data_IF_281322957761
#
_entry.id   IF_281322957761
#
_cell.length_a   1.000
_cell.length_b   1.000
_cell.length_c   1.000
_cell.angle_alpha   90.00
_cell.angle_beta   90.00
_cell.angle_gamma   90.00
#
_symmetry.space_group_name_H-M   'P 1'
#
loop_
_entity.id
_entity.type
_entity.pdbx_description
1 polymer ?
#
# COMPACT_ATOMS: atom_id res chain seq x y z
N UNK A 1 -2.05 -13.80 10.92
CA UNK A 1 -0.50 -14.36 11.20
C UNK A 1 0.18 -13.95 12.41
N UNK A 2 -0.12 -13.30 13.51
CA UNK A 2 0.29 -13.09 15.02
C UNK A 2 0.47 -14.82 15.73
N UNK A 3 -0.17 -15.77 15.46
CA UNK A 3 0.01 -16.98 15.82
C UNK A 3 0.70 -17.81 15.70
N UNK A 4 1.68 -17.54 13.72
CA UNK A 4 2.77 -18.24 13.25
C UNK A 4 4.21 -18.13 14.08
N UNK A 5 5.27 -19.18 13.53
CA UNK A 5 6.46 -19.11 14.09
C UNK A 5 7.17 -17.57 13.85
N UNK A 6 7.98 -17.91 14.12
CA UNK A 6 9.04 -16.37 13.87
C UNK A 6 9.51 -16.25 12.82
N UNK A 7 10.54 -17.04 11.96
CA UNK A 7 10.55 -17.40 10.75
C UNK A 7 10.09 -16.97 9.42
N UNK A 8 8.07 -18.19 9.78
CA UNK A 8 7.06 -17.42 8.97
C UNK A 8 6.64 -16.00 9.20
N UNK A 9 6.87 -15.14 10.58
CA UNK A 9 6.30 -14.30 10.70
C UNK A 9 7.56 -13.09 10.23
N UNK A 10 8.55 -13.68 9.95
CA UNK A 10 9.78 -12.34 9.38
C UNK A 10 9.55 -12.30 7.70
N UNK A 11 8.87 -13.72 7.30
CA UNK A 11 9.29 -13.76 5.93
C UNK A 11 7.44 -13.34 4.91
N UNK A 12 6.73 -13.47 5.67
CA UNK A 12 5.19 -13.01 5.32
C UNK A 12 4.27 -11.70 5.82
N UNK A 13 4.32 -11.70 7.59
CA UNK A 13 3.97 -10.60 8.01
C UNK A 13 3.86 -9.31 7.39
N UNK A 14 2.82 -8.72 7.30
CA UNK A 14 3.13 -7.29 6.45
C UNK A 14 2.78 -6.86 5.06
N UNK A 15 2.85 -8.26 4.97
CA UNK A 15 2.63 -8.62 3.04
C UNK A 15 1.00 -7.99 3.27
N UNK A 16 0.79 -6.54 2.65
CA UNK A 16 -0.41 -6.63 2.00
C UNK A 16 -0.80 -7.07 0.46
N UNK A 17 -2.01 -8.07 0.40
CA UNK A 17 -2.02 -8.32 0.00
C UNK A 17 -2.62 -7.38 -1.32
N UNK A 18 -2.30 -6.73 -1.86
CA UNK A 18 -2.34 -5.91 -2.90
C UNK A 18 -3.57 -5.98 -3.86
N UNK A 19 -4.85 -5.50 -2.92
CA UNK A 19 -6.12 -6.04 -3.49
C UNK A 19 -6.52 -5.14 -4.45
N UNK A 20 -5.64 -4.62 -5.20
CA UNK A 20 -5.72 -3.74 -5.90
C UNK A 20 -4.98 -3.54 -7.23
N UNK A 21 -4.64 -4.84 -8.00
CA UNK A 21 -3.92 -5.11 -9.50
C UNK A 21 -4.84 -5.61 -10.36
N UNK A 22 -5.14 -4.42 -11.20
CA UNK A 22 -5.57 -4.48 -12.49
C UNK A 22 -5.12 -6.04 -13.27
N UNK A 23 -6.37 -6.86 -13.62
CA UNK A 23 -6.67 -8.07 -14.06
C UNK A 23 -5.82 -8.70 -14.89
N UNK A 24 -4.89 -7.57 -15.79
CA UNK A 24 -3.90 -7.87 -16.41
C UNK A 24 -2.92 -8.19 -16.03
N UNK A 25 -2.33 -8.17 -15.14
CA UNK A 25 -0.94 -7.95 -14.22
C UNK A 25 -0.90 -9.55 -13.20
N UNK A 26 -1.53 -10.00 -12.68
CA UNK A 26 -1.64 -10.78 -11.75
C UNK A 26 -1.41 -10.27 -10.40
N UNK A 27 -0.76 -10.51 -9.02
CA UNK A 27 -0.74 -10.63 -7.95
C UNK A 27 1.34 -10.33 -8.40
N UNK A 28 2.01 -9.85 -7.99
CA UNK A 28 3.33 -9.76 -7.57
C UNK A 28 3.57 -10.78 -6.57
N UNK A 29 4.66 -11.73 -6.86
CA UNK A 29 4.88 -12.79 -5.52
C UNK A 29 6.26 -11.64 -4.36
N UNK A 30 6.72 -10.59 -4.94
CA UNK A 30 7.84 -10.20 -4.14
C UNK A 30 6.75 -8.53 -4.12
N UNK A 31 6.67 -7.64 -2.92
CA UNK A 31 6.08 -6.41 -2.88
C UNK A 31 7.24 -5.48 -4.14
N UNK A 32 6.29 -4.50 -4.61
CA UNK A 32 6.78 -3.76 -5.52
C UNK A 32 7.88 -2.40 -4.52
N UNK A 33 8.84 -2.16 -5.55
CA UNK A 33 9.80 -1.37 -4.98
C UNK A 33 8.71 0.40 -5.28
N UNK A 34 8.16 1.11 -4.58
CA UNK A 34 7.35 2.40 -4.71
C UNK A 34 8.71 3.41 -4.70
N UNK A 35 9.03 3.59 -6.01
CA UNK A 35 10.21 4.83 -5.56
C UNK A 35 10.03 6.27 -6.24
N UNK A 36 8.99 6.92 -5.77
CA UNK A 36 8.39 7.40 -5.63
C UNK A 36 8.23 8.80 -4.25
N UNK A 37 8.97 10.35 -4.68
CA UNK A 37 8.15 11.30 -3.96
C UNK A 37 7.11 11.82 -3.27
N UNK A 38 6.12 11.61 -4.30
CA UNK A 38 4.43 12.18 -4.20
C UNK A 38 3.52 11.17 -4.78
N UNK A 39 2.60 11.41 -4.42
CA UNK A 39 1.16 10.20 -5.23
C UNK A 39 -0.16 11.61 -5.96
N UNK A 40 -0.61 10.98 -6.72
CA UNK A 40 -1.66 11.51 -7.38
C UNK A 40 -2.47 11.61 -7.12
N UNK A 41 -3.78 12.12 -6.65
CA UNK A 41 -4.62 12.44 -6.45
C UNK A 41 -6.11 12.46 -7.76
N UNK A 42 -7.11 11.56 -7.53
CA UNK A 42 -8.23 11.94 -8.70
C UNK A 42 -8.60 12.91 -8.90
N UNK A 43 -9.16 13.87 -7.81
CA UNK A 43 -10.04 15.19 -7.32
C UNK A 43 -9.21 15.98 -6.18
N UNK A 44 -9.53 16.75 -6.49
CA UNK A 44 -9.26 18.33 -5.59
C UNK A 44 -9.85 17.53 -4.42
N UNK A 45 -11.06 17.06 -4.39
CA UNK A 45 -11.72 17.03 -3.22
C UNK A 45 -10.94 15.70 -2.21
N UNK A 46 -10.39 14.73 -3.16
CA UNK A 46 -9.96 13.40 -2.89
C UNK A 46 -8.67 13.86 -2.07
N UNK A 47 -8.05 14.96 -2.22
CA UNK A 47 -6.71 15.78 -2.10
C UNK A 47 -7.08 16.51 -0.47
N UNK A 48 -8.14 17.24 -0.47
CA UNK A 48 -8.43 17.42 0.62
C UNK A 48 -8.36 16.97 1.62
N UNK A 49 -9.58 15.80 1.36
CA UNK A 49 -9.97 14.56 2.21
C UNK A 49 -8.53 13.66 2.95
N UNK A 50 -7.73 13.49 2.05
CA UNK A 50 -6.15 12.67 2.50
C UNK A 50 -5.68 13.91 3.33
N UNK A 51 -5.51 14.86 3.08
CA UNK A 51 -4.73 15.97 3.94
C UNK A 51 -5.71 16.21 5.33
N UNK A 52 -7.11 16.24 5.05
CA UNK A 52 -7.85 16.41 6.43
C UNK A 52 -7.83 14.85 7.48
N UNK A 53 -8.15 13.52 6.74
CA UNK A 53 -7.86 13.09 7.73
C UNK A 53 -6.79 12.05 7.46
N UNK A 54 -6.20 11.13 8.44
CA UNK A 54 -5.23 10.34 8.54
C UNK A 54 -5.18 8.73 7.57
N UNK A 55 -6.44 8.68 7.20
CA UNK A 55 -6.89 7.41 6.85
C UNK A 55 -7.35 7.36 5.40
N UNK A 56 -6.95 8.33 4.40
CA UNK A 56 -7.59 7.52 3.09
C UNK A 56 -5.96 8.03 2.15
N UNK A 57 -5.26 7.30 2.53
CA UNK A 57 -4.07 7.41 1.36
C UNK A 57 -2.63 8.26 1.34
N UNK A 58 -1.76 7.87 0.24
CA UNK A 58 -0.18 8.06 0.67
C UNK A 58 -0.45 10.09 -0.08
N UNK A 59 0.34 10.54 0.77
CA UNK A 59 0.48 12.09 0.32
C UNK A 59 1.76 12.31 0.06
N UNK A 60 2.68 12.45 0.73
CA UNK A 60 4.19 12.40 0.48
C UNK A 60 4.62 11.20 1.27
N UNK A 61 6.04 10.94 0.75
CA UNK A 61 7.01 9.80 1.23
C UNK A 61 7.51 10.07 2.71
N UNK A 62 7.39 11.59 2.75
CA UNK A 62 8.59 11.62 4.29
C UNK A 62 7.03 11.66 4.99
#
# INVERSE_FOLDING_TARGET
MKKLGKSTQAIHAGEAALARINEKSGTPLLPPIYQNSTFRFTSAEECAEAFANEESGYVYTR
#
